data_IF_202809068898
#
_entry.id   IF_202809068898
#
_cell.length_a   1.000
_cell.length_b   1.000
_cell.length_c   1.000
_cell.angle_alpha   90.00
_cell.angle_beta   90.00
_cell.angle_gamma   90.00
#
_symmetry.space_group_name_H-M   'P 1'
#
loop_
_entity.id
_entity.type
_entity.pdbx_description
1 polymer ?
#
# COMPACT_ATOMS: atom_id res chain seq x y z
N UNK A 1 -5.87 -2.63 -1.81
CA UNK A 1 -5.33 -2.14 -2.95
C UNK A 1 -5.99 -2.14 -4.20
N UNK A 2 -7.16 -2.78 -4.97
CA UNK A 2 -7.42 -2.33 -6.03
C UNK A 2 -7.27 -1.62 -6.97
N UNK A 3 -7.69 -0.09 -6.82
CA UNK A 3 -7.40 0.84 -7.53
C UNK A 3 -6.11 1.20 -8.20
N UNK A 4 -4.96 0.47 -7.97
CA UNK A 4 -3.56 0.64 -7.93
C UNK A 4 -2.75 -0.35 -8.51
N UNK A 5 -3.96 -1.63 -8.43
CA UNK A 5 -3.47 -2.91 -8.90
C UNK A 5 -3.73 -3.40 -10.39
N UNK A 6 -2.74 -3.52 -11.55
CA UNK A 6 -2.85 -4.29 -12.61
C UNK A 6 -4.49 -5.20 -12.37
N UNK A 7 -5.23 -5.14 -13.64
CA UNK A 7 -7.05 -6.27 -13.60
C UNK A 7 -5.36 -7.29 -14.39
N UNK A 8 -6.84 -8.83 -14.14
CA UNK A 8 -6.78 -9.66 -15.03
C UNK A 8 -6.65 -11.03 -14.04
N UNK A 9 -7.04 -10.62 -12.94
CA UNK A 9 -6.88 -12.00 -11.59
C UNK A 9 -8.75 -12.22 -11.47
N UNK A 10 -9.55 -11.66 -12.02
CA UNK A 10 -10.70 -11.33 -12.26
C UNK A 10 -11.48 -10.39 -10.81
N UNK A 11 -10.61 -10.03 -9.93
CA UNK A 11 -11.22 -9.12 -8.99
C UNK A 11 -11.44 -10.57 -7.75
N UNK A 12 -10.79 -11.90 -7.82
CA UNK A 12 -11.32 -13.13 -6.86
C UNK A 12 -11.49 -12.27 -5.34
N UNK A 13 -10.03 -11.78 -4.89
CA UNK A 13 -10.34 -11.50 -3.47
C UNK A 13 -11.59 -10.79 -3.20
N UNK A 14 -12.01 -9.66 -3.74
CA UNK A 14 -13.33 -9.14 -3.32
C UNK A 14 -14.77 -10.37 -4.06
N UNK A 15 -14.53 -10.75 -4.84
CA UNK A 15 -15.75 -11.79 -4.57
C UNK A 15 -15.83 -12.78 -3.42
N UNK A 16 -14.47 -13.16 -2.53
CA UNK A 16 -14.27 -13.83 -1.53
C UNK A 16 -14.63 -13.13 -0.66
N UNK A 17 -14.83 -11.82 -0.50
CA UNK A 17 -15.31 -10.77 0.54
C UNK A 17 -13.82 -10.22 1.39
N UNK A 18 -13.01 -10.23 0.73
CA UNK A 18 -11.71 -10.27 1.06
C UNK A 18 -11.33 -8.99 0.13
N UNK A 19 -10.15 -7.67 0.77
CA UNK A 19 -9.81 -6.77 0.42
C UNK A 19 -8.58 -7.19 -0.89
N UNK A 20 -8.74 -6.38 -1.66
CA UNK A 20 -7.35 -6.78 -2.63
C UNK A 20 -6.73 -6.40 -2.46
N UNK A 21 -4.84 -7.49 -2.58
CA UNK A 21 -4.15 -7.46 -2.16
C UNK A 21 -3.19 -7.04 -2.77
N UNK A 22 -3.12 -6.58 -3.74
CA UNK A 22 -2.47 -6.37 -4.96
C UNK A 22 -1.16 -7.24 -5.89
N UNK A 23 -1.63 -8.54 -5.58
CA UNK A 23 -0.49 -9.34 -5.91
C UNK A 23 -0.12 -9.65 -7.64
N UNK A 24 -0.87 -8.86 -8.19
CA UNK A 24 -0.77 -8.47 -9.67
C UNK A 24 0.14 -7.09 -9.89
N UNK A 25 0.60 -6.76 -9.12
CA UNK A 25 1.59 -5.44 -9.50
C UNK A 25 1.06 -3.94 -9.67
N UNK A 26 1.78 -2.86 -9.76
CA UNK A 26 0.94 -1.31 -10.40
C UNK A 26 0.44 -1.75 -11.65
N UNK A 27 -0.86 -0.61 -11.37
CA UNK A 27 -1.93 -0.45 -13.01
C UNK A 27 -0.54 -0.14 -14.05
N UNK A 28 -1.37 0.21 -15.18
CA UNK A 28 -0.93 1.24 -16.08
C UNK A 28 -0.58 2.71 -15.40
N UNK A 29 0.33 3.20 -15.88
CA UNK A 29 0.69 4.79 -15.17
C UNK A 29 1.13 4.71 -13.53
N UNK A 30 1.18 3.77 -12.94
CA UNK A 30 2.04 3.40 -11.24
C UNK A 30 3.18 3.08 -11.78
N UNK A 31 3.82 4.50 -11.82
CA UNK A 31 5.49 3.99 -11.57
C UNK A 31 5.93 3.07 -10.21
N UNK A 32 5.67 3.80 -9.35
CA UNK A 32 6.04 3.39 -7.90
C UNK A 32 5.16 3.26 -6.98
N UNK A 33 4.89 1.50 -6.73
CA UNK A 33 3.35 1.21 -6.24
C UNK A 33 3.02 1.16 -5.11
N UNK A 34 3.98 1.66 -4.12
CA UNK A 34 4.31 1.76 -2.44
C UNK A 34 4.21 3.04 -2.02
N UNK A 35 4.84 4.06 -2.68
CA UNK A 35 4.81 5.32 -2.84
C UNK A 35 3.44 5.85 -3.27
N UNK A 36 2.90 5.51 -4.37
CA UNK A 36 1.28 5.61 -4.68
C UNK A 36 0.56 5.19 -3.57
N UNK A 37 0.63 4.33 -3.14
CA UNK A 37 -0.36 3.17 -1.97
C UNK A 37 -0.36 4.45 -0.79
N UNK A 38 0.72 4.56 -0.58
CA UNK A 38 1.00 5.31 0.41
C UNK A 38 0.48 6.78 0.75
N UNK A 39 0.42 7.11 -0.64
CA UNK A 39 -0.14 8.27 -0.91
C UNK A 39 -2.18 8.66 -0.74
N UNK A 40 -2.11 7.81 -1.74
CA UNK A 40 -4.09 7.40 -2.27
C UNK A 40 -4.50 7.11 -0.75
N UNK A 41 -4.06 6.07 -0.12
CA UNK A 41 -5.52 5.20 0.62
C UNK A 41 -5.61 6.53 1.89
N UNK A 42 -4.39 7.27 2.29
CA UNK A 42 -5.19 8.52 3.06
C UNK A 42 -5.69 9.43 2.58
N UNK A 43 -5.30 9.86 1.78
CA UNK A 43 -6.40 10.66 0.74
C UNK A 43 -7.15 10.71 0.58
N UNK A 44 -8.21 9.54 0.47
CA UNK A 44 -9.66 9.05 0.18
C UNK A 44 -9.81 9.08 1.72
N UNK A 45 -9.34 8.61 2.93
CA UNK A 45 -10.07 8.80 4.00
C UNK A 45 -10.12 9.98 4.45
N UNK A 46 -11.60 9.99 4.88
CA UNK A 46 -12.27 11.20 5.61
C UNK A 46 -12.38 11.55 6.80
N UNK A 47 -10.80 11.33 7.51
CA UNK A 47 -10.85 11.00 9.22
C UNK A 47 -9.64 12.39 9.13
N UNK A 48 -8.99 12.16 10.72
CA UNK A 48 -7.84 13.13 11.08
C UNK A 48 -7.04 12.25 10.73
N UNK A 49 -5.51 12.98 10.51
CA UNK A 49 -4.11 12.68 10.15
C UNK A 49 -3.60 11.31 11.16
N UNK A 50 -4.17 11.77 12.78
CA UNK A 50 -3.47 10.96 13.49
C UNK A 50 -4.72 9.52 13.61
N UNK A 51 -5.64 9.72 13.37
CA UNK A 51 -7.14 8.94 13.18
C UNK A 51 -6.08 7.73 12.14
N UNK A 52 -5.84 8.22 10.83
CA UNK A 52 -5.29 7.57 9.97
C UNK A 52 -4.01 6.81 10.37
N UNK A 53 -2.75 7.46 10.67
CA UNK A 53 -1.79 6.89 11.01
C UNK A 53 -1.94 5.78 12.26
N UNK A 54 -2.49 6.17 13.05
CA UNK A 54 -3.29 4.89 14.11
C UNK A 54 -4.05 3.68 13.60
N UNK A 55 -4.91 3.88 12.27
CA UNK A 55 -5.57 2.68 11.60
C UNK A 55 -4.66 1.90 11.07
N UNK A 56 -3.63 2.52 10.17
CA UNK A 56 -2.19 1.60 9.59
C UNK A 56 -1.27 1.09 10.04
N UNK A 57 -1.21 0.04 11.32
CA UNK A 57 -0.47 -0.20 12.23
C UNK A 57 1.16 -0.89 10.88
N UNK A 58 0.69 -1.45 10.28
CA UNK A 58 2.13 -1.83 9.30
C UNK A 58 1.99 -1.22 8.12
N UNK A 59 2.27 0.14 7.53
CA UNK A 59 2.03 0.61 6.24
C UNK A 59 3.26 -0.32 4.76
N UNK A 60 4.50 -0.67 5.68
CA UNK A 60 5.46 -1.23 4.49
C UNK A 60 5.00 -2.80 4.13
N UNK A 61 4.22 -3.53 5.03
CA UNK A 61 3.77 -4.46 4.71
C UNK A 61 2.12 -4.56 4.01
N UNK A 62 1.36 -3.59 4.21
CA UNK A 62 0.30 -3.54 3.78
C UNK A 62 0.48 -3.06 2.25
N UNK A 63 1.22 -1.79 2.52
CA UNK A 63 1.41 -1.43 0.80
C UNK A 63 2.31 -1.68 0.36
N UNK A 64 3.42 -2.22 0.86
CA UNK A 64 4.54 -3.35 -0.33
C UNK A 64 4.46 -4.68 -0.22
N UNK A 65 3.62 -5.14 -0.07
CA UNK A 65 3.19 -6.49 0.43
C UNK A 65 4.38 -7.62 -0.65
N UNK A 66 3.89 -7.19 -1.84
CA UNK A 66 4.38 -7.88 -3.16
C UNK A 66 5.09 -6.84 -3.60
N UNK A 67 5.66 -5.21 -3.65
CA UNK A 67 6.22 -4.60 -4.67
C UNK A 67 7.29 -3.79 -3.89
N UNK A 68 7.55 -4.21 -2.62
CA UNK A 68 9.10 -3.98 -2.22
C UNK A 68 10.01 -3.93 -2.64
N UNK A 69 10.42 -4.68 -3.72
CA UNK A 69 12.07 -4.97 -4.34
C UNK A 69 11.40 -4.00 -5.73
N UNK A 70 10.59 -3.86 -6.38
CA UNK A 70 10.40 -2.83 -7.46
C UNK A 70 10.18 -1.53 -6.57
N UNK A 71 10.28 -1.26 -5.76
CA UNK A 71 9.87 0.19 -5.04
C UNK A 71 10.73 1.17 -4.88
N UNK A 72 10.52 2.77 -5.00
CA UNK A 72 11.93 3.42 -4.69
C UNK A 72 12.35 3.13 -3.31
N UNK A 73 11.67 3.03 -1.94
CA UNK A 73 11.46 2.82 -0.64
C UNK A 73 12.72 1.52 -0.64
N UNK A 74 12.77 0.82 -1.42
CA UNK A 74 14.08 -0.09 -1.43
C UNK A 74 14.10 -0.74 0.18
N UNK A 75 14.85 -1.27 0.64
CA UNK A 75 15.00 -2.14 1.80
C UNK A 75 15.06 -1.33 3.35
N UNK A 76 14.98 -1.85 4.29
CA UNK A 76 14.41 -1.42 5.65
C UNK A 76 16.40 -1.03 6.39
N UNK A 77 16.45 0.26 6.27
CA UNK A 77 17.50 1.05 6.58
C UNK A 77 18.44 0.49 8.07
N UNK A 78 17.65 0.38 9.07
CA UNK A 78 17.28 0.21 10.51
C UNK A 78 16.54 -0.83 11.33
N UNK A 79 16.69 -1.25 12.20
CA UNK A 79 15.66 -1.84 13.32
C UNK A 79 14.89 -1.23 14.05
N UNK A 80 15.81 0.19 14.50
CA UNK A 80 14.95 0.65 15.39
C UNK A 80 13.82 1.51 14.60
N UNK A 81 12.77 1.79 15.39
CA UNK A 81 11.83 2.91 15.17
C UNK A 81 12.51 4.20 14.86
N UNK A 82 12.54 4.80 14.07
CA UNK A 82 12.62 6.05 13.90
C UNK A 82 11.98 7.35 14.56
N UNK A 83 12.73 8.11 15.96
CA UNK A 83 11.86 8.83 16.37
C UNK A 83 11.08 9.46 16.26
N UNK A 84 9.97 10.37 15.80
CA UNK A 84 9.56 10.91 15.13
C UNK A 84 9.97 12.74 16.29
N UNK A 85 10.90 13.27 15.08
CA UNK A 85 11.21 14.35 15.18
C UNK A 85 10.06 15.87 15.27
#
# INVERSE_FOLDING_TARGET
MGPLTSTGCGATCIRANSPCLGCYGPAENVDDYVSKATSYFPSICKDTPENITAFFKDTAGLFGRFCIPTSKLGHKLSDTPMEEK
#
